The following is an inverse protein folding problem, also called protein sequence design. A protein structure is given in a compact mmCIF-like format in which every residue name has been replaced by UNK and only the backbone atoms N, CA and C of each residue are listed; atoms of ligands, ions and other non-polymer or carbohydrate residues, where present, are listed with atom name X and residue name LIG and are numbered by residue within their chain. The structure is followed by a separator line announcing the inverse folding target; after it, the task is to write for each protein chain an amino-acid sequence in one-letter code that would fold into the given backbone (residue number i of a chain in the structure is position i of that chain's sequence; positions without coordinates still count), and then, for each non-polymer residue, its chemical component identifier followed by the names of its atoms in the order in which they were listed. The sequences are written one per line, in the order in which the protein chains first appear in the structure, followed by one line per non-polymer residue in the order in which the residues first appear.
data_IF_002064431985
#
_entry.id   IF_002064431985
#
_cell.length_a   1.000
_cell.length_b   1.000
_cell.length_c   1.000
_cell.angle_alpha   90.00
_cell.angle_beta   90.00
_cell.angle_gamma   90.00
#
_symmetry.space_group_name_H-M   'P 1'
#
loop_
_entity.id
_entity.type
_entity.pdbx_description
1 polymer ?
#
# COMPACT_ATOMS: atom_id res chain seq x y z
N UNK A 1 -7.02 18.58 12.07
CA UNK A 1 -6.10 18.22 10.96
C UNK A 1 -5.76 16.99 10.66
N UNK A 2 -5.82 16.27 9.57
CA UNK A 2 -5.42 14.82 9.51
C UNK A 2 -3.99 14.73 9.76
N UNK A 3 -3.90 14.07 10.58
CA UNK A 3 -2.41 13.31 10.72
C UNK A 3 -1.04 12.96 9.41
N UNK A 4 -2.20 12.16 9.02
CA UNK A 4 -1.47 11.41 7.75
C UNK A 4 -1.19 12.18 6.34
N UNK A 5 -1.98 13.77 6.50
CA UNK A 5 -1.72 15.07 5.76
C UNK A 5 -0.78 15.72 6.00
N UNK A 6 -0.83 15.88 7.31
CA UNK A 6 0.37 16.45 7.92
C UNK A 6 1.90 15.95 7.38
N UNK A 7 1.69 14.57 7.76
CA UNK A 7 2.88 13.70 7.40
C UNK A 7 3.07 13.66 5.67
N UNK A 8 2.24 13.90 4.80
CA UNK A 8 2.99 14.41 3.42
C UNK A 8 3.41 15.20 3.35
N UNK A 9 2.77 16.38 3.69
CA UNK A 9 2.40 18.07 3.79
C UNK A 9 4.49 17.94 4.08
N UNK A 10 5.10 17.28 5.34
CA UNK A 10 6.22 17.57 5.93
C UNK A 10 7.45 16.81 4.77
N UNK A 11 7.29 16.09 3.97
CA UNK A 11 7.68 15.29 3.01
C UNK A 11 7.81 16.51 1.61
N UNK A 12 6.65 16.63 1.41
CA UNK A 12 6.68 17.64 0.17
C UNK A 12 7.13 18.96 0.47
N UNK A 13 6.79 19.90 1.75
CA UNK A 13 8.06 20.77 1.95
C UNK A 13 9.74 20.68 1.75
N UNK A 14 9.93 19.32 2.19
CA UNK A 14 11.43 19.17 2.02
C UNK A 14 11.79 18.05 0.61
N UNK A 15 10.56 18.61 -0.73
CA UNK A 15 10.88 18.84 -2.10
C UNK A 15 11.23 17.72 -2.89
N UNK A 16 10.35 16.27 -1.97
CA UNK A 16 10.65 14.80 -2.27
C UNK A 16 9.91 14.87 -3.27
N UNK A 17 10.53 13.81 -5.00
CA UNK A 17 9.67 13.61 -5.62
C UNK A 17 8.29 12.73 -5.53
N UNK A 18 8.79 11.86 -5.00
CA UNK A 18 7.59 11.04 -4.31
C UNK A 18 7.56 10.53 -3.50
N UNK A 19 5.81 10.65 -2.53
CA UNK A 19 5.29 10.02 -1.90
C UNK A 19 4.68 8.63 -1.61
N UNK A 20 4.35 8.15 -0.19
CA UNK A 20 3.80 6.77 -0.20
C UNK A 20 2.68 6.57 0.39
N UNK A 21 1.79 6.12 0.03
CA UNK A 21 0.36 5.83 0.90
C UNK A 21 0.68 4.78 2.14
N UNK A 22 -0.30 5.18 3.36
CA UNK A 22 -0.17 4.66 4.43
C UNK A 22 -0.94 3.07 4.26
N UNK A 23 -0.54 2.43 2.77
CA UNK A 23 -1.30 1.40 3.06
C UNK A 23 -0.62 0.04 2.69
N UNK A 24 0.92 -0.37 3.25
CA UNK A 24 1.78 -0.60 3.83
C UNK A 24 1.58 -2.59 4.13
N UNK A 25 0.83 -2.28 5.62
CA UNK A 25 -0.71 -3.56 6.10
C UNK A 25 -1.62 -3.35 5.75
N UNK A 26 -2.33 -2.37 4.72
CA UNK A 26 -3.25 -2.14 4.27
C UNK A 26 -4.11 -3.66 3.61
N UNK A 27 -5.41 -4.33 3.72
CA UNK A 27 -5.73 -5.34 2.64
C UNK A 27 -7.17 -5.42 3.24
N UNK A 28 -7.76 -5.77 1.64
CA UNK A 28 -9.13 -6.28 1.91
C UNK A 28 -9.29 -7.18 2.93
N UNK A 29 -8.58 -8.40 2.76
CA UNK A 29 -8.44 -9.76 4.20
C UNK A 29 -8.36 -9.07 5.32
N UNK A 30 -7.37 -8.55 5.52
CA UNK A 30 -6.58 -7.75 6.75
C UNK A 30 -7.72 -7.25 7.74
N UNK A 31 -8.20 -6.27 6.94
CA UNK A 31 -9.75 -5.40 7.28
C UNK A 31 -10.62 -6.02 7.25
N UNK A 32 -10.85 -7.12 6.53
CA UNK A 32 -12.31 -8.09 6.91
C UNK A 32 -12.38 -8.76 8.23
N UNK A 33 -11.22 -9.16 8.49
CA UNK A 33 -10.64 -10.39 9.69
C UNK A 33 -10.40 -9.79 11.08
N UNK A 34 -9.53 -8.56 11.11
CA UNK A 34 -9.39 -7.59 12.03
C UNK A 34 -10.37 -6.56 12.47
N UNK A 35 -10.71 -5.80 11.68
CA UNK A 35 -11.98 -4.52 12.01
C UNK A 35 -13.29 -4.97 11.25
N UNK A 36 -13.57 -6.15 11.11
CA UNK A 36 -14.81 -6.36 10.60
C UNK A 36 -15.70 -5.61 9.71
N UNK A 37 -14.65 -5.00 8.86
CA UNK A 37 -15.21 -4.59 7.21
C UNK A 37 -15.64 -5.26 6.57
N UNK A 38 -16.71 -4.92 5.71
CA UNK A 38 -17.37 -5.04 4.39
C UNK A 38 -15.56 -4.99 3.56
N UNK A 39 -15.99 -5.90 2.64
CA UNK A 39 -15.39 -5.81 1.29
C UNK A 39 -15.43 -4.07 0.91
N UNK A 40 -16.73 -3.49 0.57
CA UNK A 40 -16.52 -2.38 0.38
C UNK A 40 -16.11 -1.27 1.06
N UNK A 41 -16.34 -1.07 2.20
CA UNK A 41 -15.74 -0.11 3.22
C UNK A 41 -14.30 -0.66 3.28
N UNK A 42 -13.46 -2.28 3.32
CA UNK A 42 -12.41 -1.83 2.51
C UNK A 42 -11.47 -1.36 1.46
N UNK A 43 -12.32 -1.45 0.64
CA UNK A 43 -11.59 -0.68 -0.62
C UNK A 43 -12.01 0.72 -0.48
N UNK A 44 -12.90 1.46 0.48
CA UNK A 44 -13.07 2.86 0.48
C UNK A 44 -11.76 2.51 1.44
N UNK A 45 -11.69 2.38 1.98
CA UNK A 45 -10.49 2.33 3.08
C UNK A 45 -9.08 2.83 2.60
N UNK A 46 -8.65 2.22 1.49
CA UNK A 46 -7.56 1.94 1.19
C UNK A 46 -7.49 3.53 -0.32
N UNK A 47 -8.58 3.70 -0.81
CA UNK A 47 -9.43 4.47 -1.59
C UNK A 47 -8.53 6.12 -0.96
N UNK A 48 -9.13 6.27 0.23
CA UNK A 48 -9.73 7.07 1.23
C UNK A 48 -7.83 7.41 1.46
N UNK A 49 -7.17 6.56 1.89
CA UNK A 49 -5.02 6.91 2.08
C UNK A 49 -4.53 7.93 0.54
N UNK A 50 -5.32 7.24 -0.59
CA UNK A 50 -4.42 8.47 -1.56
C UNK A 50 -5.27 9.34 -1.53
N UNK A 51 -6.84 9.17 -1.26
CA UNK A 51 -7.29 10.56 -0.59
C UNK A 51 -6.61 12.07 -0.47
N UNK A 52 -5.85 11.34 0.61
CA UNK A 52 -5.78 12.33 1.62
C UNK A 52 -3.89 12.58 0.97
N UNK A 53 -3.43 11.79 0.50
CA UNK A 53 -2.22 12.20 -0.09
C UNK A 53 -2.29 13.33 -1.36
N UNK A 54 -3.33 13.16 -2.22
CA UNK A 54 -3.58 14.28 -2.35
C UNK A 54 -4.49 15.50 -2.54
N UNK A 55 -4.93 15.16 -1.18
CA UNK A 55 -5.11 16.11 -0.24
C UNK A 55 -3.65 17.37 0.27
N UNK A 56 -3.07 16.64 0.64
CA UNK A 56 -1.61 17.27 0.87
C UNK A 56 -1.18 17.54 -0.33
N UNK A 57 -0.97 17.41 -1.26
CA UNK A 57 -0.66 17.76 -2.46
C UNK A 57 -0.98 19.11 -2.94
N UNK A 58 -2.26 18.96 -2.89
CA UNK A 58 -3.43 20.49 -3.39
C UNK A 58 -2.63 21.70 -2.24
N UNK A 59 -2.99 20.95 -1.22
CA UNK A 59 -2.50 22.47 -0.46
C UNK A 59 -1.29 23.22 -0.30
N UNK A 60 0.00 22.25 -0.99
CA UNK A 60 1.24 22.73 -1.16
C UNK A 60 1.63 23.00 -2.45
N UNK A 61 0.88 22.63 -3.57
CA UNK A 61 0.36 23.14 -4.70
C UNK A 61 0.01 24.54 -4.87
N UNK A 62 -0.79 25.52 -3.82
CA UNK A 62 -0.91 26.97 -3.90
C UNK A 62 -0.09 26.98 -2.98
N UNK A 63 0.88 27.03 -2.07
CA UNK A 63 1.60 27.17 -1.41
C UNK A 63 3.09 27.56 -2.64
N UNK A 64 3.02 27.09 -3.93
CA UNK A 64 3.87 27.26 -5.05
C UNK A 64 4.79 25.66 -4.98
N UNK A 65 4.73 24.81 -4.04
CA UNK A 65 6.05 23.76 -4.19
C UNK A 65 4.58 22.82 -5.31
N UNK A 66 6.45 21.75 -5.87
CA UNK A 66 5.93 20.97 -6.86
C UNK A 66 5.16 19.34 -6.53
N UNK A 67 4.59 18.85 -7.26
CA UNK A 67 3.56 17.68 -7.42
C UNK A 67 4.38 16.71 -7.23
N UNK A 68 4.50 16.02 -5.76
CA UNK A 68 5.48 14.51 -5.90
C UNK A 68 4.56 13.65 -6.35
N UNK A 69 4.97 12.90 -7.35
CA UNK A 69 4.16 11.32 -7.80
C UNK A 69 3.76 11.01 -6.51
N UNK A 70 2.06 10.02 -6.75
CA UNK A 70 2.00 8.95 -5.18
C UNK A 70 2.26 7.68 -5.84
N UNK A 71 3.43 6.93 -4.76
CA UNK A 71 3.02 5.64 -4.88
C UNK A 71 2.28 5.03 -4.28
N UNK A 72 1.61 3.83 -4.52
CA UNK A 72 0.70 2.97 -3.95
C UNK A 72 1.40 2.13 -3.06
N UNK A 73 1.83 2.16 -1.70
CA UNK A 73 2.64 0.85 -0.83
C UNK A 73 1.98 -0.39 -0.65
N UNK A 74 2.51 -1.44 -1.34
CA UNK A 74 2.28 -2.83 -0.99
C UNK A 74 3.10 -3.52 -0.40
N UNK A 75 2.99 -3.55 0.94
CA UNK A 75 3.97 -4.89 1.95
C UNK A 75 3.92 -6.06 1.46
N UNK A 76 4.62 -6.99 1.79
CA UNK A 76 4.67 -8.82 2.01
C UNK A 76 3.11 -8.86 2.72
N UNK A 77 3.30 -10.15 2.10
CA UNK A 77 2.10 -11.19 2.77
C UNK A 77 2.60 -11.03 4.05
N UNK A 78 3.83 -11.91 4.49
CA UNK A 78 4.45 -11.51 5.48
C UNK A 78 4.11 -10.56 7.03
N UNK A 79 3.83 -9.55 6.34
CA UNK A 79 3.53 -8.42 7.57
C UNK A 79 2.32 -9.03 7.66
N UNK A 80 1.21 -9.65 6.98
CA UNK A 80 -0.27 -10.10 7.50
C UNK A 80 0.03 -11.11 8.36
N UNK A 81 0.77 -11.75 8.28
CA UNK A 81 0.67 -13.14 9.80
C UNK A 81 1.21 -12.41 10.81
N UNK A 82 1.69 -11.46 10.86
CA UNK A 82 2.07 -10.73 12.14
C UNK A 82 3.22 -11.44 13.00
N UNK A 83 3.94 -12.47 12.53
CA UNK A 83 4.96 -13.17 12.93
C UNK A 83 6.26 -12.86 12.75
N UNK A 84 6.31 -11.45 11.86
CA UNK A 84 7.92 -11.05 11.65
C UNK A 84 8.45 -11.46 10.54
N UNK A 85 7.52 -12.61 9.81
CA UNK A 85 7.94 -13.02 8.90
C UNK A 85 8.10 -12.12 7.32
N UNK A 86 7.65 -10.87 7.69
CA UNK A 86 8.44 -9.75 6.15
C UNK A 86 9.55 -9.69 6.77
N UNK A 87 10.68 -10.13 7.16
CA UNK A 87 11.69 -10.20 6.89
C UNK A 87 12.52 -11.85 6.81
N UNK A 88 12.36 -12.96 7.15
CA UNK A 88 12.36 -13.88 7.09
C UNK A 88 11.89 -14.52 6.02
N UNK A 89 10.73 -14.59 5.25
CA UNK A 89 10.12 -14.80 4.41
C UNK A 89 9.52 -16.69 4.73
N UNK A 90 9.84 -16.99 5.74
CA UNK A 90 9.18 -18.18 6.15
C UNK A 90 8.29 -19.24 5.26
N UNK A 91 7.23 -18.19 5.41
CA UNK A 91 6.18 -18.35 4.79
C UNK A 91 6.01 -18.87 3.54
N UNK A 92 7.06 -18.62 2.40
CA UNK A 92 7.24 -18.72 1.09
C UNK A 92 6.29 -20.34 0.82
N UNK A 93 6.90 -21.18 1.36
CA UNK A 93 7.11 -22.45 0.89
C UNK A 93 5.61 -23.28 1.46
N UNK A 94 4.66 -22.12 2.55
CA UNK A 94 3.48 -22.76 2.83
C UNK A 94 2.08 -21.86 1.75
N UNK A 95 2.61 -20.83 0.92
CA UNK A 95 1.63 -20.30 0.25
C UNK A 95 1.94 -20.45 -1.00
N UNK A 96 0.78 -20.82 -1.64
CA UNK A 96 0.69 -21.00 -3.09
C UNK A 96 0.68 -19.60 -3.84
N UNK A 97 1.24 -19.51 -5.20
CA UNK A 97 0.87 -18.74 -6.09
C UNK A 97 -0.60 -17.98 -6.35
N UNK A 98 -1.23 -18.59 -6.25
CA UNK A 98 -2.73 -18.50 -6.33
C UNK A 98 -2.91 -17.41 -4.90
N UNK A 99 -2.89 -17.76 -3.80
CA UNK A 99 -3.32 -17.64 -2.81
C UNK A 99 -2.44 -15.90 -2.13
N UNK A 100 -0.65 -16.15 -3.25
CA UNK A 100 -0.14 -14.91 -2.84
C UNK A 100 -0.87 -13.88 -3.45
N UNK A 101 -1.38 -14.14 -5.27
CA UNK A 101 -1.97 -12.87 -5.79
C UNK A 101 -3.46 -12.87 -5.21
N UNK A 102 -4.17 -13.81 -4.55
CA UNK A 102 -5.70 -13.54 -4.26
C UNK A 102 -5.84 -12.43 -3.14
N UNK A 103 -3.99 -12.50 -2.38
CA UNK A 103 -4.18 -12.03 -0.96
C UNK A 103 -4.05 -10.13 -1.81
N UNK A 104 -2.54 -9.91 -2.69
CA UNK A 104 -2.46 -9.24 -2.78
C UNK A 104 -3.55 -7.86 -4.39
N UNK A 105 -3.97 -8.85 -5.09
CA UNK A 105 -4.43 -8.24 -6.24
C UNK A 105 -5.59 -6.91 -6.20
N UNK A 106 -6.81 -7.60 -4.93
CA UNK A 106 -7.57 -6.59 -4.79
C UNK A 106 -6.96 -5.37 -4.07
N UNK A 107 -5.67 -5.04 -3.16
CA UNK A 107 -5.13 -4.01 -3.10
C UNK A 107 -4.46 -3.06 -3.86
N UNK A 108 -4.15 -3.79 -4.87
CA UNK A 108 -3.35 -3.42 -5.78
C UNK A 108 -4.40 -2.83 -6.68
N UNK A 109 -5.66 -3.19 -7.20
CA UNK A 109 -6.62 -2.85 -7.93
C UNK A 109 -7.23 -1.81 -7.46
N UNK A 110 -7.31 -1.93 -5.79
CA UNK A 110 -7.79 -0.35 -4.99
C UNK A 110 -6.95 0.84 -5.27
N UNK A 111 -5.66 0.43 -5.10
CA UNK A 111 -4.51 1.56 -5.29
C UNK A 111 -4.77 2.38 -7.09
N UNK A 112 -4.48 1.34 -7.67
CA UNK A 112 -4.77 1.55 -9.23
C UNK A 112 -6.18 2.82 -9.04
N UNK A 113 -7.23 1.99 -8.87
CA UNK A 113 -8.82 2.26 -8.84
C UNK A 113 -8.69 3.89 -8.08
N UNK A 114 -7.97 4.53 -7.25
CA UNK A 114 -7.81 5.26 -6.60
C UNK A 114 -7.05 6.35 -7.08
N UNK A 115 -6.27 5.93 -8.31
CA UNK A 115 -5.09 7.13 -9.11
C UNK A 115 -4.17 7.26 -8.48
N UNK A 116 -3.15 6.49 -8.26
CA UNK A 116 -1.74 6.40 -7.72
C UNK A 116 -1.14 6.46 -8.88
N UNK A 117 0.29 7.28 -9.29
CA UNK A 117 0.73 7.20 -10.66
C UNK A 117 1.95 5.58 -10.50
N UNK A 118 1.80 5.42 -9.32
CA UNK A 118 3.22 3.95 -9.27
C UNK A 118 2.90 3.25 -8.27
N UNK A 119 3.26 1.94 -7.97
CA UNK A 119 2.75 0.93 -6.83
C UNK A 119 4.05 0.31 -6.62
N UNK A 120 4.38 0.92 -5.39
CA UNK A 120 5.52 0.07 -4.58
C UNK A 120 5.15 -1.41 -3.69
N UNK A 121 5.79 -2.02 -4.37
CA UNK A 121 5.85 -3.03 -4.40
C UNK A 121 7.07 -3.39 -2.98
N UNK A 122 6.77 -3.27 -1.68
CA UNK A 122 8.40 -3.24 -0.86
C UNK A 122 8.15 -4.59 0.07
N UNK A 123 9.32 -3.89 0.85
CA UNK A 123 9.93 -4.79 1.81
C UNK A 123 9.35 -6.69 1.22
N UNK A 124 10.09 -6.88 0.18
CA UNK A 124 9.91 -8.16 -0.11
C UNK A 124 10.99 -9.16 0.16
N UNK A 125 10.74 -10.24 1.46
CA UNK A 125 11.87 -10.66 2.32
C UNK A 125 12.31 -12.19 1.69
N UNK A 126 11.37 -12.63 0.32
CA UNK A 126 12.04 -14.09 -0.33
C UNK A 126 10.61 -13.85 -1.42
N UNK A 127 11.91 -14.72 -2.67
CA UNK A 127 11.46 -14.20 -3.69
C UNK A 127 10.89 -15.77 -4.02
N UNK A 128 9.55 -16.37 -4.52
CA UNK A 128 8.83 -17.62 -4.76
C UNK A 128 9.29 -17.91 -6.19
N UNK A 129 10.28 -19.01 -6.81
CA UNK A 129 10.65 -19.36 -7.90
C UNK A 129 8.95 -20.25 -8.35
N UNK A 130 8.70 -19.62 -8.94
CA UNK A 130 7.28 -20.21 -10.04
C UNK A 130 8.20 -21.14 -11.06
N UNK A 131 7.97 -22.75 -10.23
CA UNK A 131 8.34 -23.68 -10.69
C UNK A 131 7.07 -23.77 -11.97
N UNK A 132 6.78 -22.29 -12.94
CA UNK A 132 6.48 -22.29 -14.41
C UNK A 132 7.17 -21.35 -15.37
N UNK A 133 8.67 -22.13 -15.98
CA UNK A 133 8.59 -21.93 -17.34
C UNK A 133 9.51 -23.10 -17.88
N UNK A 134 9.33 -23.60 -19.37
CA UNK A 134 9.99 -24.75 -19.69
C UNK A 134 11.90 -24.48 -19.66
#
# INVERSE_FOLDING_TARGET
MNAYVCFCIFYILAEVDIIETNTYQASIFGFKKHLNLSEEESYKLIQKAVSLAKTAIKRCEKLGYKAPQIAGSVGPYGAYLHDGSEYSGHYIDNVTDKELKEYHEPRVDALVKAGVDLIAIETIPAKKRSFNNP
#
